data_IF_572194591196
#
_entry.id   IF_572194591196
#
_cell.length_a   1.000
_cell.length_b   1.000
_cell.length_c   1.000
_cell.angle_alpha   90.00
_cell.angle_beta   90.00
_cell.angle_gamma   90.00
#
_symmetry.space_group_name_H-M   'P 1'
#
loop_
_entity.id
_entity.type
_entity.pdbx_description
1 polymer ?
#
# COMPACT_ATOMS: atom_id res chain seq x y z
N UNK A 1 -18.36 21.31 -17.21
CA UNK A 1 -19.38 20.53 -16.78
C UNK A 1 -18.31 19.74 -15.57
N UNK A 2 -18.93 19.23 -14.85
CA UNK A 2 -18.07 18.88 -13.36
C UNK A 2 -17.56 17.71 -13.38
N UNK A 3 -16.17 17.66 -13.56
CA UNK A 3 -16.18 15.85 -13.86
C UNK A 3 -16.52 14.92 -12.53
N UNK A 4 -17.08 14.35 -12.62
CA UNK A 4 -17.30 13.67 -11.45
C UNK A 4 -15.97 12.49 -11.06
N UNK A 5 -15.36 12.92 -9.92
CA UNK A 5 -14.06 12.43 -9.59
C UNK A 5 -14.56 11.26 -9.21
N UNK A 6 -14.15 9.42 -9.28
CA UNK A 6 -14.40 8.40 -8.91
C UNK A 6 -13.80 8.61 -7.05
N UNK A 7 -14.88 8.23 -6.12
CA UNK A 7 -14.21 8.13 -4.87
C UNK A 7 -14.68 6.95 -4.31
N UNK A 8 -13.45 6.65 -2.95
CA UNK A 8 -14.21 5.56 -1.85
C UNK A 8 -13.79 6.16 -0.95
N UNK A 9 -14.51 5.78 0.22
CA UNK A 9 -14.52 6.02 1.69
C UNK A 9 -13.45 4.77 2.68
N UNK A 10 -13.65 6.23 4.09
CA UNK A 10 -12.30 5.08 4.76
C UNK A 10 -13.44 4.18 5.45
N UNK A 11 -13.67 3.31 5.76
CA UNK A 11 -14.50 1.78 6.01
C UNK A 11 -14.77 1.99 7.58
N UNK A 12 -13.71 2.14 8.42
CA UNK A 12 -13.90 2.13 10.18
C UNK A 12 -12.06 3.34 10.74
N UNK A 13 -12.53 2.96 12.26
CA UNK A 13 -11.34 4.33 12.45
C UNK A 13 -11.72 5.58 12.72
N UNK A 14 -10.85 6.31 13.21
CA UNK A 14 -11.37 7.68 13.46
C UNK A 14 -11.82 8.67 12.61
N UNK A 15 -11.33 8.03 11.44
CA UNK A 15 -11.81 9.04 10.27
C UNK A 15 -13.11 8.42 9.60
N UNK A 16 -14.10 6.99 9.97
CA UNK A 16 -14.82 6.50 9.14
C UNK A 16 -15.81 7.37 8.30
N UNK A 17 -16.34 6.88 7.17
CA UNK A 17 -17.17 8.00 5.94
C UNK A 17 -16.89 8.93 5.22
N UNK A 18 -15.33 9.12 5.60
CA UNK A 18 -14.69 10.05 5.44
C UNK A 18 -14.08 9.84 3.71
N UNK A 19 -14.61 10.86 2.47
CA UNK A 19 -13.95 10.71 1.15
C UNK A 19 -12.98 10.34 0.83
N UNK A 20 -12.59 9.75 -0.17
CA UNK A 20 -10.98 9.50 -0.73
C UNK A 20 -11.08 9.97 -1.96
N UNK A 21 -11.24 10.57 -3.03
CA UNK A 21 -10.67 10.88 -4.18
C UNK A 21 -10.07 9.86 -4.68
N UNK A 22 -10.53 9.48 -6.37
CA UNK A 22 -9.25 8.38 -7.05
C UNK A 22 -9.09 8.72 -7.97
N UNK A 23 -7.77 8.84 -8.96
CA UNK A 23 -7.13 9.34 -10.08
C UNK A 23 -8.01 8.80 -11.16
N UNK A 24 -8.65 7.26 -11.22
CA UNK A 24 -9.56 6.70 -12.44
C UNK A 24 -10.59 5.82 -11.54
N UNK A 25 -11.32 5.57 -12.95
CA UNK A 25 -12.23 4.40 -12.74
C UNK A 25 -11.93 2.83 -13.02
N UNK A 26 -10.47 2.63 -13.06
CA UNK A 26 -9.92 1.60 -13.87
C UNK A 26 -9.91 0.65 -12.79
N UNK A 27 -10.60 0.10 -11.64
CA UNK A 27 -10.82 -0.96 -11.22
C UNK A 27 -11.64 -1.38 -10.55
N UNK A 28 -12.67 -2.01 -10.60
CA UNK A 28 -13.91 -2.71 -10.07
C UNK A 28 -13.99 -2.81 -8.87
N UNK A 29 -15.02 -1.97 -8.31
CA UNK A 29 -15.40 -1.28 -7.39
C UNK A 29 -15.31 -2.02 -5.46
N UNK A 30 -16.29 -3.18 -6.84
CA UNK A 30 -16.37 -4.07 -5.60
C UNK A 30 -15.61 -4.81 -5.11
N UNK A 31 -14.68 -5.45 -5.96
CA UNK A 31 -13.15 -6.31 -5.99
C UNK A 31 -12.40 -5.45 -4.71
N UNK A 32 -12.00 -4.13 -5.10
CA UNK A 32 -11.37 -3.26 -4.60
C UNK A 32 -11.55 -3.20 -2.51
N UNK A 33 -13.01 -2.89 -2.63
CA UNK A 33 -13.82 -2.61 -1.56
C UNK A 33 -13.37 -3.85 -0.47
N UNK A 34 -13.88 -4.93 -0.84
CA UNK A 34 -13.44 -6.41 -0.32
C UNK A 34 -12.47 -6.73 0.46
N UNK A 35 -11.55 -6.25 -0.84
CA UNK A 35 -9.70 -6.73 -0.69
C UNK A 35 -9.23 -5.77 0.22
N UNK A 36 -9.72 -4.08 0.33
CA UNK A 36 -9.42 -3.64 1.42
C UNK A 36 -9.92 -3.93 2.74
N UNK A 37 -11.68 -4.33 3.32
CA UNK A 37 -12.21 -4.61 4.06
C UNK A 37 -11.12 -6.09 4.90
N UNK A 38 -10.51 -7.10 3.76
CA UNK A 38 -10.13 -8.22 4.58
C UNK A 38 -8.47 -7.66 4.58
N UNK A 39 -7.88 -6.92 4.36
CA UNK A 39 -6.50 -6.40 4.64
C UNK A 39 -7.03 -6.06 6.14
N UNK A 40 -8.11 -4.97 5.94
CA UNK A 40 -7.89 -4.92 7.48
C UNK A 40 -8.08 -5.60 8.65
N UNK A 41 -8.86 -6.49 8.00
CA UNK A 41 -9.59 -7.57 8.73
C UNK A 41 -8.52 -8.70 9.48
N UNK A 42 -7.06 -8.40 8.62
CA UNK A 42 -5.74 -9.03 8.64
C UNK A 42 -5.23 -8.30 10.07
N UNK A 43 -5.46 -6.81 9.32
CA UNK A 43 -4.45 -6.73 10.16
C UNK A 43 -4.57 -5.80 11.35
N UNK A 44 -6.06 -6.27 12.27
CA UNK A 44 -7.17 -5.64 12.76
C UNK A 44 -6.72 -5.01 13.82
N UNK A 45 -5.61 -5.58 14.48
CA UNK A 45 -5.31 -4.65 16.20
C UNK A 45 -3.78 -4.33 16.02
N UNK A 46 -3.34 -5.55 15.10
CA UNK A 46 -1.81 -5.16 14.82
C UNK A 46 -1.37 -3.91 13.77
N UNK A 47 -1.95 -2.50 13.38
CA UNK A 47 -2.10 -1.85 13.03
C UNK A 47 -1.66 -0.48 13.89
N UNK A 48 -1.99 -0.50 15.22
CA UNK A 48 -1.90 0.60 15.98
C UNK A 48 -0.66 0.78 16.45
N UNK A 49 -0.01 1.92 16.32
CA UNK A 49 0.97 2.20 16.79
C UNK A 49 2.22 1.85 15.63
N UNK A 50 1.81 1.44 14.87
CA UNK A 50 2.85 0.88 13.71
C UNK A 50 3.06 2.11 12.98
N UNK A 51 3.96 1.97 11.80
CA UNK A 51 4.71 2.78 10.44
C UNK A 51 3.78 2.05 9.31
N UNK A 52 2.91 2.74 8.53
CA UNK A 52 2.28 2.07 7.27
C UNK A 52 3.49 2.62 6.61
N UNK A 53 3.71 1.71 5.24
CA UNK A 53 4.29 2.24 3.92
C UNK A 53 3.21 1.63 2.91
N UNK A 54 2.82 2.79 2.07
CA UNK A 54 1.93 2.10 1.09
C UNK A 54 2.84 2.61 -0.28
N UNK A 55 3.60 1.77 -0.48
CA UNK A 55 4.09 1.79 -2.11
C UNK A 55 3.74 1.48 -3.64
N UNK A 56 3.56 2.55 -4.48
CA UNK A 56 2.50 2.60 -5.21
C UNK A 56 1.42 3.22 -4.85
N UNK A 57 1.29 4.33 -4.47
CA UNK A 57 0.28 4.90 -3.24
C UNK A 57 -1.09 5.24 -3.58
N UNK A 58 -1.05 6.04 -5.60
CA UNK A 58 -1.99 6.25 -6.10
C UNK A 58 -2.91 7.29 -5.51
N UNK A 59 -3.94 6.64 -4.81
CA UNK A 59 -4.46 8.01 -4.12
C UNK A 59 -4.54 8.19 -2.66
N UNK A 60 -3.51 6.83 -2.22
CA UNK A 60 -3.31 6.59 -0.87
C UNK A 60 -4.13 5.55 0.14
N UNK A 61 -5.53 5.41 -0.74
CA UNK A 61 -6.31 4.74 -0.07
C UNK A 61 -6.50 3.79 0.90
N UNK A 62 -5.00 3.05 0.87
CA UNK A 62 -5.37 1.50 1.77
C UNK A 62 -4.20 2.39 2.75
N UNK A 63 -3.15 3.61 2.75
CA UNK A 63 -2.85 3.54 3.86
C UNK A 63 -3.43 4.84 4.35
N UNK A 64 -4.21 6.03 3.91
CA UNK A 64 -5.61 6.63 4.94
C UNK A 64 -6.29 5.81 5.58
N UNK A 65 -6.69 4.28 5.35
CA UNK A 65 -7.31 3.84 6.41
C UNK A 65 -6.51 3.36 7.20
N UNK A 66 -5.27 2.83 7.36
CA UNK A 66 -4.23 2.59 8.60
C UNK A 66 -4.11 3.73 9.20
N UNK A 67 -3.92 4.93 8.81
CA UNK A 67 -4.14 6.19 9.58
C UNK A 67 -5.09 6.47 10.02
N UNK A 68 -6.26 6.06 9.61
CA UNK A 68 -8.26 5.83 10.55
C UNK A 68 -8.06 4.95 11.55
N UNK A 69 -7.03 3.94 11.45
CA UNK A 69 -7.03 2.93 12.41
C UNK A 69 -5.68 2.80 13.33
N UNK A 70 -5.57 4.51 13.52
CA UNK A 70 -4.12 4.73 14.36
C UNK A 70 -2.99 4.53 13.99
N UNK A 71 -2.37 4.19 13.16
CA UNK A 71 -1.19 4.08 12.32
C UNK A 71 -0.49 4.96 13.45
N UNK A 72 0.78 4.71 13.14
CA UNK A 72 1.86 5.88 14.03
C UNK A 72 1.58 7.34 12.89
N UNK A 73 1.88 6.57 11.60
CA UNK A 73 2.53 7.25 10.69
C UNK A 73 2.41 6.73 9.46
N UNK A 74 1.75 7.51 8.53
CA UNK A 74 1.73 6.63 6.83
C UNK A 74 2.87 7.36 5.81
N UNK A 75 3.32 6.87 5.31
CA UNK A 75 4.02 7.18 4.20
C UNK A 75 3.93 6.61 2.77
N UNK A 76 3.47 7.41 1.84
CA UNK A 76 3.49 7.27 0.33
C UNK A 76 3.82 7.45 -1.01
N UNK A 77 4.36 6.67 -1.39
CA UNK A 77 5.43 6.85 -2.87
C UNK A 77 3.85 6.62 -3.94
N UNK A 78 4.42 7.70 -4.80
CA UNK A 78 3.50 7.73 -6.07
C UNK A 78 4.57 8.09 -6.95
N UNK A 79 4.76 7.97 -8.41
CA UNK A 79 5.55 8.43 -9.70
C UNK A 79 4.52 9.42 -10.41
N UNK A 80 3.25 9.01 -10.63
CA UNK A 80 2.25 9.97 -11.48
C UNK A 80 1.89 11.20 -10.69
N UNK A 81 2.42 12.54 -11.03
CA UNK A 81 2.16 13.19 -10.73
C UNK A 81 0.48 13.95 -10.76
N UNK A 82 -0.41 13.58 -10.95
CA UNK A 82 -1.84 13.68 -11.02
C UNK A 82 -2.21 13.09 -10.01
N UNK A 83 -2.03 11.55 -9.92
CA UNK A 83 -1.90 10.63 -8.72
C UNK A 83 -1.91 11.28 -7.76
N UNK A 84 -0.39 11.95 -7.56
CA UNK A 84 0.23 12.41 -6.19
C UNK A 84 -0.66 13.60 -6.09
N UNK A 85 -0.76 14.54 -6.73
CA UNK A 85 -1.80 15.97 -6.11
C UNK A 85 -3.01 15.19 -5.82
N UNK A 86 -3.73 14.28 -6.19
CA UNK A 86 -5.34 13.90 -5.39
C UNK A 86 -4.32 13.41 -4.13
N UNK A 87 -3.40 12.31 -3.67
CA UNK A 87 -2.96 11.75 -2.65
C UNK A 87 -2.76 13.08 -1.38
N UNK A 88 -2.18 14.10 -1.91
CA UNK A 88 -1.81 14.96 -0.86
C UNK A 88 -3.11 15.38 -0.60
N UNK A 89 -3.83 15.86 -1.45
CA UNK A 89 -5.32 16.48 -1.36
C UNK A 89 -6.16 15.40 -0.26
N UNK A 90 -5.97 14.24 -0.16
CA UNK A 90 -6.82 13.29 0.57
C UNK A 90 -6.35 13.54 1.70
N UNK A 91 -4.66 13.54 1.29
CA UNK A 91 -3.89 13.18 2.98
C UNK A 91 -4.40 14.71 4.04
N UNK A 92 -4.45 15.77 3.54
CA UNK A 92 -4.94 17.05 3.84
C UNK A 92 -6.56 16.90 4.30
N UNK A 93 -7.04 16.33 3.60
CA UNK A 93 -8.91 15.98 4.27
C UNK A 93 -8.92 14.83 5.50
N UNK A 94 -7.89 14.13 5.53
CA UNK A 94 -7.57 13.01 6.78
C UNK A 94 -6.64 13.57 7.58
N UNK A 95 -5.52 13.30 7.81
CA UNK A 95 -4.60 14.21 9.03
C UNK A 95 -3.30 14.32 7.76
N UNK A 96 -3.18 15.15 7.63
CA UNK A 96 -1.35 15.67 7.21
C UNK A 96 -0.63 15.32 8.14
N UNK A 97 -0.82 15.41 9.59
CA UNK A 97 0.32 15.01 10.82
C UNK A 97 1.17 13.97 10.76
N UNK A 98 0.39 13.11 10.58
CA UNK A 98 0.49 11.93 9.91
C UNK A 98 0.66 11.27 8.92
N UNK A 99 0.93 11.58 7.85
CA UNK A 99 0.80 11.62 6.41
C UNK A 99 2.64 12.08 6.00
N UNK A 100 3.48 11.12 5.10
CA UNK A 100 4.21 11.79 4.39
C UNK A 100 4.40 11.25 2.91
N UNK A 101 4.21 11.85 2.45
CA UNK A 101 4.48 11.65 0.87
C UNK A 101 5.20 11.90 0.11
N UNK A 102 5.73 11.08 -0.57
CA UNK A 102 7.23 11.32 -1.48
C UNK A 102 6.49 11.21 -3.40
N UNK A 103 6.75 12.08 -4.15
CA UNK A 103 6.38 12.36 -5.45
C UNK A 103 8.26 11.50 -6.19
N UNK A 104 7.76 10.15 -6.69
CA UNK A 104 9.30 9.74 -7.07
C UNK A 104 8.90 8.01 -7.53
N UNK A 105 9.91 7.44 -8.10
CA UNK A 105 10.09 5.94 -8.62
C UNK A 105 9.99 5.21 -6.92
N UNK A 106 9.26 4.28 -6.69
CA UNK A 106 8.89 3.54 -5.65
C UNK A 106 10.35 2.31 -5.07
N UNK A 107 11.31 2.17 -6.41
CA UNK A 107 11.98 1.47 -6.21
C UNK A 107 13.24 2.41 -6.09
N UNK A 108 13.11 3.49 -5.34
CA UNK A 108 14.59 4.58 -4.98
C UNK A 108 13.31 4.94 -3.59
N UNK A 109 12.30 5.07 -3.64
CA UNK A 109 12.14 6.18 -2.04
C UNK A 109 11.96 4.80 -1.26
N UNK A 110 10.99 4.15 -1.67
CA UNK A 110 10.82 3.11 -0.42
C UNK A 110 12.03 2.57 -0.13
N UNK A 111 13.08 1.65 -0.62
CA UNK A 111 14.53 1.64 0.43
C UNK A 111 14.67 3.06 0.58
N UNK A 112 14.78 4.20 1.00
CA UNK A 112 14.95 5.12 1.73
C UNK A 112 14.22 5.48 2.75
N UNK A 113 12.86 4.90 2.76
CA UNK A 113 12.26 5.20 3.76
C UNK A 113 12.28 4.27 4.92
N UNK A 114 12.76 2.82 4.39
CA UNK A 114 13.13 1.75 5.09
C UNK A 114 14.00 2.18 5.93
N UNK A 115 15.60 2.83 5.09
CA UNK A 115 16.69 3.04 5.89
C UNK A 115 16.39 4.45 6.75
N UNK A 116 15.83 5.36 6.57
CA UNK A 116 14.85 6.49 7.69
C UNK A 116 14.86 6.21 8.90
N UNK A 117 13.77 5.04 8.75
CA UNK A 117 13.09 4.13 9.65
C UNK A 117 14.01 3.02 10.94
N UNK A 118 14.80 2.52 9.88
CA UNK A 118 15.73 1.28 10.52
C UNK A 118 16.31 1.60 11.80
N UNK A 119 16.36 2.82 12.24
CA UNK A 119 16.91 2.76 14.05
C UNK A 119 16.30 3.04 14.74
N UNK A 120 14.71 3.28 14.62
CA UNK A 120 13.15 3.54 15.00
C UNK A 120 12.98 2.07 16.13
N UNK A 121 11.97 1.92 16.33
CA UNK A 121 11.81 0.53 17.67
C UNK A 121 10.65 0.42 16.98
N UNK A 122 9.95 1.52 16.14
CA UNK A 122 8.51 1.36 15.25
C UNK A 122 8.55 0.28 14.16
N UNK A 123 7.72 -1.46 14.58
CA UNK A 123 7.18 -1.51 13.58
C UNK A 123 6.65 -1.41 12.40
N UNK A 124 6.85 -1.95 11.39
CA UNK A 124 6.64 -1.75 9.54
C UNK A 124 6.08 -2.20 9.10
N UNK A 125 4.33 -1.65 8.52
CA UNK A 125 3.85 -2.51 7.59
C UNK A 125 3.67 -1.90 6.36
N UNK A 126 4.44 -2.99 5.31
CA UNK A 126 4.96 -2.27 3.99
C UNK A 126 3.64 -3.14 2.73
N UNK A 127 3.24 -2.24 2.18
CA UNK A 127 1.97 -3.04 0.94
C UNK A 127 2.78 -2.39 0.04
N UNK A 128 2.54 -2.96 -1.30
CA UNK A 128 3.02 -2.98 -2.04
C UNK A 128 1.66 -3.28 -3.26
N UNK A 129 1.39 -2.27 -3.94
CA UNK A 129 0.46 -2.60 -4.86
C UNK A 129 0.95 -1.78 -6.68
N UNK A 130 1.67 -2.82 -7.15
CA UNK A 130 2.27 -1.90 -8.32
C UNK A 130 1.32 -2.41 -9.63
N UNK A 131 0.99 -1.62 -10.43
CA UNK A 131 0.39 -1.66 -11.64
C UNK A 131 0.55 -3.09 -12.20
N UNK A 132 -0.32 -3.27 -12.75
CA UNK A 132 -0.22 -5.01 -13.64
C UNK A 132 0.37 -4.46 -14.39
N UNK A 133 1.08 -5.90 -14.86
CA UNK A 133 2.03 -6.19 -15.83
C UNK A 133 2.27 -6.23 -17.19
N UNK A 134 0.36 -6.40 -17.57
CA UNK A 134 -0.24 -6.30 -18.76
C UNK A 134 -0.34 -4.61 -19.24
N UNK A 135 -0.05 -4.01 -18.54
CA UNK A 135 -0.29 -2.38 -18.77
C UNK A 135 1.68 -2.52 -19.20
N UNK A 136 1.03 -1.54 -20.72
CA UNK A 136 2.34 -0.80 -21.26
C UNK A 136 3.64 -0.73 -20.52
N UNK A 137 4.70 -0.98 -20.51
CA UNK A 137 5.97 -0.70 -20.04
C UNK A 137 5.85 -1.11 -18.22
N UNK A 138 5.05 -2.27 -18.40
CA UNK A 138 4.87 -3.04 -17.22
C UNK A 138 5.80 -4.10 -16.80
N UNK A 139 6.10 -4.99 -17.97
CA UNK A 139 5.99 -6.14 -17.74
C UNK A 139 7.26 -6.94 -16.77
N UNK A 140 8.10 -6.02 -15.99
CA UNK A 140 9.12 -6.35 -15.32
C UNK A 140 8.47 -5.45 -13.56
N UNK A 141 7.25 -4.85 -13.85
CA UNK A 141 6.93 -4.81 -12.51
C UNK A 141 6.86 -5.45 -11.20
N UNK A 142 6.84 -6.40 -11.49
CA UNK A 142 6.75 -7.49 -10.39
C UNK A 142 7.82 -8.40 -10.50
N UNK A 143 8.96 -8.46 -11.25
CA UNK A 143 10.13 -8.75 -10.55
C UNK A 143 10.72 -7.79 -9.99
N UNK A 144 11.01 -6.86 -10.65
CA UNK A 144 11.53 -5.70 -9.56
C UNK A 144 10.86 -5.40 -8.30
N UNK A 145 9.56 -5.80 -7.91
CA UNK A 145 8.88 -5.77 -6.44
C UNK A 145 9.81 -6.74 -5.89
N UNK A 146 9.75 -7.83 -6.73
CA UNK A 146 10.51 -8.92 -5.46
C UNK A 146 11.81 -8.53 -5.26
N UNK A 147 12.68 -8.03 -6.20
CA UNK A 147 14.27 -7.83 -6.53
C UNK A 147 14.50 -6.42 -4.80
N UNK A 148 13.61 -5.94 -4.96
CA UNK A 148 13.14 -4.38 -3.59
C UNK A 148 12.59 -5.29 -2.66
N UNK A 149 12.04 -6.46 -2.75
CA UNK A 149 11.66 -7.15 -1.09
C UNK A 149 12.98 -8.02 -0.77
N UNK A 150 13.69 -8.77 -1.45
CA UNK A 150 14.66 -9.39 -1.29
C UNK A 150 15.73 -8.54 -0.63
N UNK A 151 16.21 -7.13 -1.11
CA UNK A 151 17.28 -6.56 -0.88
C UNK A 151 16.71 -5.68 0.74
N UNK A 152 15.76 -6.09 1.21
CA UNK A 152 15.38 -5.19 2.32
C UNK A 152 15.88 -6.05 3.43
N UNK A 153 16.88 -4.99 4.17
CA UNK A 153 17.63 -5.21 5.43
C UNK A 153 16.88 -4.44 6.58
N UNK A 154 16.50 -3.91 6.58
CA UNK A 154 15.08 -3.53 8.16
C UNK A 154 14.53 -4.53 8.49
N UNK A 155 14.89 -4.19 9.59
CA UNK A 155 14.14 -5.63 10.62
C UNK A 155 13.21 -5.34 11.57
N UNK A 156 12.65 -3.95 11.50
CA UNK A 156 11.38 -3.67 12.19
C UNK A 156 10.17 -4.19 10.61
N UNK A 157 10.52 -4.79 9.88
CA UNK A 157 9.08 -5.41 8.83
C UNK A 157 8.59 -6.65 10.03
N UNK A 158 7.29 -5.98 10.37
CA UNK A 158 6.46 -6.78 10.58
C UNK A 158 5.48 -7.79 9.52
N UNK A 159 5.47 -7.12 8.64
CA UNK A 159 4.75 -7.71 7.83
C UNK A 159 4.52 -6.66 6.39
N UNK A 160 5.23 -7.98 4.87
CA UNK A 160 4.76 -7.03 3.76
C UNK A 160 3.59 -7.70 2.93
N UNK A 161 2.92 -7.14 2.40
CA UNK A 161 1.92 -7.37 2.10
C UNK A 161 1.29 -6.64 0.35
N UNK A 162 1.31 -7.56 -0.91
CA UNK A 162 1.41 -7.72 -2.11
C UNK A 162 0.06 -8.02 -2.64
N UNK A 163 -0.25 -6.94 -3.31
CA UNK A 163 -1.58 -6.86 -4.14
C UNK A 163 -0.86 -6.93 -5.45
N UNK A 164 -1.66 -8.29 -5.95
CA UNK A 164 -0.98 -8.72 -7.73
C UNK A 164 -2.72 -9.42 -8.14
N UNK A 165 -1.86 -9.50 -9.57
CA UNK A 165 -3.41 -10.10 -10.21
C UNK A 165 -2.97 -11.83 -10.04
N UNK A 166 -4.50 -12.39 -9.82
CA UNK A 166 -4.31 -13.75 -9.19
C UNK A 166 -3.91 -14.80 -10.04
N UNK A 167 -3.70 -14.66 -11.01
CA UNK A 167 -2.57 -15.94 -11.92
C UNK A 167 -1.16 -16.03 -11.82
N UNK A 168 -1.04 -14.40 -11.14
CA UNK A 168 1.03 -14.63 -10.51
C UNK A 168 1.06 -15.57 -9.93
N UNK A 169 2.03 -16.39 -10.19
CA UNK A 169 2.56 -17.21 -9.09
C UNK A 169 3.64 -16.80 -7.80
N UNK A 170 3.51 -16.73 -7.11
CA UNK A 170 4.24 -15.78 -6.04
C UNK A 170 5.31 -17.23 -5.23
N UNK A 171 6.61 -16.44 -5.17
CA UNK A 171 7.53 -16.94 -4.50
C UNK A 171 7.31 -17.37 -3.22
N UNK A 172 7.74 -18.53 -3.08
CA UNK A 172 7.60 -19.05 -1.56
C UNK A 172 8.34 -18.18 -0.12
N UNK A 173 9.44 -17.35 -1.20
CA UNK A 173 10.83 -16.82 -0.22
C UNK A 173 10.89 -15.78 -1.07
N UNK A 174 11.09 -14.47 -0.75
CA UNK A 174 11.52 -13.21 -1.07
C UNK A 174 12.82 -12.89 -0.22
N UNK A 175 14.16 -12.70 -0.44
CA UNK A 175 14.97 -13.11 0.55
C UNK A 175 15.00 -13.30 2.15
N UNK A 176 14.62 -12.49 2.99
CA UNK A 176 14.47 -13.17 4.47
C UNK A 176 12.85 -13.77 4.81
N UNK A 177 12.30 -13.39 3.85
CA UNK A 177 10.68 -13.29 3.98
C UNK A 177 9.98 -14.39 3.49
N UNK A 178 9.22 -15.50 3.87
CA UNK A 178 8.40 -16.30 3.67
C UNK A 178 6.93 -15.83 3.35
N UNK A 179 6.35 -16.56 2.29
CA UNK A 179 5.01 -16.76 2.16
C UNK A 179 4.37 -17.06 2.86
N UNK A 180 3.55 -16.50 3.94
CA UNK A 180 2.66 -17.02 4.77
C UNK A 180 0.92 -17.65 4.86
N UNK A 181 1.10 -16.39 3.61
CA UNK A 181 -0.72 -16.70 2.91
C UNK A 181 -0.90 -15.57 2.12
N UNK A 182 -1.80 -16.59 1.06
CA UNK A 182 -1.98 -15.76 -0.20
C UNK A 182 -3.80 -15.40 -0.06
N UNK A 183 -4.94 -14.43 -0.43
CA UNK A 183 -6.34 -14.94 -0.48
C UNK A 183 -6.71 -13.68 -1.67
N UNK A 184 -7.43 -14.45 -2.27
CA UNK A 184 -7.44 -14.55 -3.76
C UNK A 184 -9.11 -13.57 -3.49
N UNK A 185 -9.31 -12.33 -4.36
CA UNK A 185 -10.57 -11.27 -4.95
C UNK A 185 -10.79 -11.50 -6.23
N UNK A 186 -11.35 -12.54 -6.80
CA UNK A 186 -11.14 -12.22 -8.31
C UNK A 186 -10.05 -12.07 -8.76
N UNK A 187 -9.67 -11.35 -10.30
CA UNK A 187 -8.83 -10.85 -10.16
C UNK A 187 -7.53 -10.51 -9.76
N UNK A 188 -7.36 -10.06 -8.62
CA UNK A 188 -6.53 -9.72 -7.55
C UNK A 188 -6.53 -10.41 -6.60
N UNK A 189 -5.13 -10.93 -5.82
CA UNK A 189 -4.79 -11.42 -4.87
C UNK A 189 -3.98 -10.53 -3.99
N UNK A 190 -4.03 -10.61 -2.66
CA UNK A 190 -3.07 -10.13 -1.44
C UNK A 190 -2.77 -11.84 -1.19
N UNK A 191 -1.06 -10.91 -0.81
CA UNK A 191 0.06 -12.06 -0.77
C UNK A 191 1.12 -11.67 0.65
N UNK A 192 1.11 -12.57 1.66
CA UNK A 192 1.78 -11.47 2.72
C UNK A 192 2.62 -12.87 3.48
N UNK A 193 4.13 -11.61 3.28
CA UNK A 193 5.53 -12.62 3.46
C UNK A 193 5.71 -11.59 4.84
N UNK A 194 5.96 -12.66 5.69
CA UNK A 194 6.85 -12.51 6.99
C UNK A 194 8.20 -12.94 7.32
N UNK A 195 8.91 -13.04 8.41
CA UNK A 195 10.41 -13.09 8.49
C UNK A 195 9.83 -14.83 8.38
N UNK A 196 11.47 -15.18 8.07
CA UNK A 196 11.55 -16.92 7.70
C UNK A 196 11.65 -17.31 9.60
#
# INVERSE_FOLDING_TARGET
>A
MKVNTPTTKIIAGKYKGKTIALPSLDVTRSSKSRLKESLFNVLQFDIIDKIFIESFAGSGSIGLEAVSRDAKRAYFVELNRNSYNILIKNCKSIDMNKCETQLGDTFVQTPAILSSVKNSNDEVILYIDPPFDFRDGMEDIYNKSFKMIEEIENENIFIIIVEHVSTLDMPQSLGKFSLSKTKKFGKSSLSYYKYS
#
